data_IF_209270791895
#
_entry.id   IF_209270791895
#
_cell.length_a   1.000
_cell.length_b   1.000
_cell.length_c   1.000
_cell.angle_alpha   90.00
_cell.angle_beta   90.00
_cell.angle_gamma   90.00
#
_symmetry.space_group_name_H-M   'P 1'
#
loop_
_entity.id
_entity.type
_entity.pdbx_description
1 polymer ?
#
# COMPACT_ATOMS: atom_id res chain seq x y z
N UNK A 1 7.37 -48.89 53.68
CA UNK A 1 6.52 -48.33 54.62
C UNK A 1 5.15 -47.28 53.81
N UNK A 2 3.76 -47.71 53.42
CA UNK A 2 2.95 -47.09 52.35
C UNK A 2 3.53 -45.84 51.46
N UNK A 3 3.38 -46.22 49.99
CA UNK A 3 3.38 -45.26 48.71
C UNK A 3 2.40 -45.16 48.81
N UNK A 4 1.62 -43.59 48.47
CA UNK A 4 0.31 -43.12 48.43
C UNK A 4 0.56 -43.01 46.70
N UNK A 5 0.40 -43.47 45.98
CA UNK A 5 -0.20 -43.05 44.54
C UNK A 5 -1.57 -42.31 44.18
N UNK A 6 -1.04 -41.27 43.75
CA UNK A 6 -2.24 -40.04 43.17
C UNK A 6 -1.78 -40.13 41.99
N UNK A 7 -2.58 -41.08 41.01
CA UNK A 7 -2.77 -40.33 39.56
C UNK A 7 -3.07 -38.74 39.04
N UNK A 8 -2.87 -38.02 38.58
CA UNK A 8 -3.08 -37.41 37.56
C UNK A 8 -3.17 -37.12 36.87
N UNK A 9 -3.86 -36.85 35.32
CA UNK A 9 -3.58 -36.91 34.23
C UNK A 9 -2.03 -35.79 33.53
N UNK A 10 -1.38 -36.44 32.71
CA UNK A 10 -0.64 -35.82 31.51
C UNK A 10 -0.50 -34.46 31.67
N UNK A 11 0.53 -33.64 32.04
CA UNK A 11 1.90 -32.87 31.19
C UNK A 11 2.82 -33.15 31.87
N UNK A 12 3.98 -33.77 31.10
CA UNK A 12 5.63 -34.25 31.58
C UNK A 12 5.76 -32.93 31.04
N UNK A 13 6.66 -31.81 31.85
CA UNK A 13 7.32 -30.89 31.75
C UNK A 13 8.64 -31.68 31.95
N UNK A 14 9.61 -32.03 30.94
CA UNK A 14 11.04 -32.18 31.06
C UNK A 14 11.86 -30.82 30.87
N UNK A 15 12.04 -30.16 32.05
CA UNK A 15 13.20 -29.66 32.69
C UNK A 15 14.59 -30.37 32.55
N UNK A 16 15.44 -29.81 31.21
CA UNK A 16 16.38 -30.18 31.20
C UNK A 16 17.74 -29.36 31.19
N UNK A 17 18.03 -29.76 32.85
CA UNK A 17 19.13 -28.49 32.74
C UNK A 17 20.42 -28.79 31.91
N UNK A 18 20.46 -27.85 30.95
CA UNK A 18 22.01 -27.65 30.72
C UNK A 18 22.64 -27.10 31.22
N UNK A 19 23.68 -28.16 31.16
CA UNK A 19 24.90 -27.49 31.62
C UNK A 19 26.06 -26.33 30.35
N UNK A 20 26.46 -25.08 30.89
CA UNK A 20 26.77 -24.10 30.11
C UNK A 20 28.08 -24.99 30.00
N UNK A 21 28.16 -25.27 28.17
CA UNK A 21 29.39 -25.59 27.51
C UNK A 21 29.58 -23.98 26.75
N UNK A 22 30.51 -23.21 26.99
CA UNK A 22 31.20 -22.25 26.24
C UNK A 22 31.54 -22.68 24.66
N UNK A 23 30.23 -23.01 24.26
CA UNK A 23 30.42 -22.66 22.65
C UNK A 23 30.52 -21.02 22.06
N UNK A 24 31.56 -20.66 21.76
CA UNK A 24 31.73 -19.45 20.67
C UNK A 24 30.98 -19.62 19.48
N UNK A 25 29.74 -19.05 19.72
CA UNK A 25 29.08 -18.80 18.89
C UNK A 25 29.54 -17.31 18.46
N UNK A 26 29.72 -17.60 16.91
CA UNK A 26 30.04 -15.78 16.39
C UNK A 26 28.54 -15.04 16.54
N UNK A 27 28.67 -14.51 17.07
CA UNK A 27 27.07 -13.33 17.04
C UNK A 27 27.95 -12.92 15.41
N UNK A 28 27.17 -13.50 14.40
CA UNK A 28 26.26 -12.36 13.22
C UNK A 28 26.21 -11.40 14.07
N UNK A 29 26.89 -10.13 13.28
CA UNK A 29 26.75 -9.01 13.66
C UNK A 29 25.48 -8.62 12.58
N UNK A 30 24.02 -8.36 13.07
CA UNK A 30 22.86 -7.50 12.70
C UNK A 30 23.11 -6.65 11.88
N UNK A 31 23.15 -6.29 10.99
CA UNK A 31 23.18 -5.07 10.52
C UNK A 31 22.59 -4.19 11.16
N UNK A 32 23.05 -3.23 11.76
CA UNK A 32 22.43 -2.10 12.65
C UNK A 32 22.30 -0.95 11.55
N UNK A 33 20.90 -0.17 11.52
CA UNK A 33 20.74 1.24 10.65
C UNK A 33 22.58 1.88 10.95
N UNK A 34 23.28 2.58 9.88
CA UNK A 34 24.55 3.95 10.73
C UNK A 34 23.62 4.78 11.24
N UNK A 35 23.77 5.45 12.28
CA UNK A 35 23.29 6.84 12.38
C UNK A 35 24.52 7.16 11.62
N UNK A 36 24.01 8.70 11.57
CA UNK A 36 24.99 9.47 10.73
C UNK A 36 24.65 10.92 11.15
N UNK A 37 25.09 11.75 12.08
CA UNK A 37 24.96 13.33 12.61
C UNK A 37 25.12 14.20 11.10
N UNK A 38 23.61 14.94 10.65
CA UNK A 38 23.98 15.71 10.03
C UNK A 38 23.66 17.41 10.45
N UNK A 39 24.41 18.11 10.26
CA UNK A 39 24.18 19.53 10.80
C UNK A 39 24.11 20.58 9.45
N UNK A 40 24.40 20.33 8.16
CA UNK A 40 24.72 21.45 7.54
C UNK A 40 23.10 21.01 6.28
N UNK A 41 22.00 21.77 6.09
CA UNK A 41 21.52 20.96 5.31
C UNK A 41 21.56 21.24 3.62
N UNK A 42 23.01 21.41 3.45
CA UNK A 42 23.43 21.78 2.19
C UNK A 42 24.30 19.74 1.63
N UNK A 43 24.42 19.49 2.76
CA UNK A 43 25.07 18.17 3.16
C UNK A 43 24.63 17.59 1.31
N UNK A 44 25.31 16.49 0.82
CA UNK A 44 24.97 15.54 -0.25
C UNK A 44 24.23 14.55 -0.36
N UNK A 45 24.64 13.98 0.84
CA UNK A 45 24.17 12.75 1.85
C UNK A 45 22.17 13.14 1.74
N UNK A 46 21.87 14.06 1.88
CA UNK A 46 20.68 14.65 1.80
C UNK A 46 19.56 14.86 0.18
N UNK A 47 20.62 14.52 -0.73
CA UNK A 47 19.92 15.02 -2.15
C UNK A 47 18.62 13.88 -2.90
N UNK A 48 18.81 12.85 -2.02
CA UNK A 48 17.61 11.82 -2.31
C UNK A 48 15.77 12.76 -1.44
N UNK A 49 16.19 13.91 -0.59
CA UNK A 49 15.38 14.33 0.34
C UNK A 49 14.93 15.90 -0.22
N UNK A 50 15.90 16.47 -0.85
CA UNK A 50 15.97 17.89 -1.62
C UNK A 50 14.85 17.70 -1.96
N UNK A 51 14.33 19.01 -1.79
CA UNK A 51 13.31 20.25 -2.59
C UNK A 51 12.07 19.04 -2.89
N UNK A 52 11.56 18.18 -2.22
CA UNK A 52 10.26 17.37 -2.47
C UNK A 52 9.18 17.81 -2.79
N UNK A 53 8.95 18.97 -2.81
CA UNK A 53 7.55 20.08 -3.31
C UNK A 53 8.07 20.39 -4.76
N UNK A 54 9.36 20.32 -5.09
CA UNK A 54 9.53 20.31 -6.59
C UNK A 54 8.82 19.49 -8.00
N UNK A 55 8.01 19.78 -8.35
CA UNK A 55 7.61 19.65 -9.93
C UNK A 55 8.30 18.27 -10.28
N UNK A 56 9.61 19.59 -10.44
CA UNK A 56 10.88 18.95 -11.38
C UNK A 56 11.59 17.50 -10.98
N UNK A 57 10.90 16.98 -10.03
CA UNK A 57 11.73 15.86 -8.98
C UNK A 57 10.80 14.56 -8.75
N UNK A 58 9.40 14.88 -9.36
CA UNK A 58 8.53 14.27 -9.54
C UNK A 58 9.10 12.18 -10.10
N UNK A 59 9.16 11.54 -9.28
CA UNK A 59 9.97 10.02 -9.33
C UNK A 59 9.12 9.71 -10.85
N UNK A 60 8.23 10.17 -11.36
CA UNK A 60 6.87 9.48 -12.26
C UNK A 60 7.22 10.31 -13.26
N UNK A 61 8.33 11.25 -13.38
CA UNK A 61 8.54 12.23 -14.72
C UNK A 61 9.65 11.63 -15.08
N UNK A 62 10.18 11.33 -16.35
CA UNK A 62 11.59 11.12 -17.16
C UNK A 62 12.68 11.85 -16.67
N UNK A 63 13.07 12.28 -15.80
CA UNK A 63 14.13 13.30 -15.41
C UNK A 63 14.30 12.96 -13.68
N UNK A 64 13.09 12.51 -13.44
CA UNK A 64 13.05 11.63 -11.87
C UNK A 64 13.65 10.99 -11.53
N UNK A 65 14.06 11.21 -10.35
CA UNK A 65 15.18 10.17 -9.60
C UNK A 65 14.89 8.73 -9.41
N UNK A 66 13.25 8.14 -9.78
CA UNK A 66 12.88 7.51 -9.56
C UNK A 66 12.39 6.59 -7.86
N UNK A 67 12.67 7.51 -7.59
CA UNK A 67 12.77 6.84 -6.18
C UNK A 67 10.94 6.72 -5.00
N UNK A 68 11.32 6.58 -4.15
CA UNK A 68 9.83 5.97 -3.20
C UNK A 68 10.25 7.03 -2.05
N UNK A 69 9.27 7.90 -1.88
CA UNK A 69 9.64 9.00 -0.39
C UNK A 69 7.93 8.27 0.63
N UNK A 70 8.46 7.29 1.76
CA UNK A 70 7.96 7.43 2.95
C UNK A 70 7.72 8.59 3.75
N UNK A 71 7.18 9.25 3.97
CA UNK A 71 6.78 9.79 4.85
C UNK A 71 5.66 9.55 6.67
N UNK A 72 6.83 9.57 7.59
CA UNK A 72 6.14 8.82 9.13
C UNK A 72 6.79 8.04 9.33
N UNK A 73 6.66 7.71 10.81
CA UNK A 73 6.99 6.57 11.42
C UNK A 73 6.53 4.99 10.99
N UNK A 74 5.02 5.19 10.66
CA UNK A 74 3.96 4.10 10.11
C UNK A 74 4.41 3.93 8.85
N UNK A 75 4.38 5.08 7.95
CA UNK A 75 5.27 4.58 6.34
C UNK A 75 6.22 4.06 6.30
N UNK A 76 7.10 4.55 7.58
CA UNK A 76 8.60 4.15 6.95
C UNK A 76 8.91 2.83 7.85
N UNK A 77 8.42 2.16 8.56
CA UNK A 77 8.12 0.95 8.89
C UNK A 77 7.59 -0.15 7.99
N UNK A 78 6.70 0.19 7.10
CA UNK A 78 5.71 0.10 5.98
C UNK A 78 6.80 -0.26 4.64
N UNK A 79 7.34 0.72 4.33
CA UNK A 79 8.72 0.79 3.38
C UNK A 79 9.28 -0.55 3.95
N UNK A 80 10.11 -0.19 5.23
CA UNK A 80 11.26 -2.19 5.71
C UNK A 80 10.79 -3.11 5.21
N UNK A 81 9.45 -2.94 5.68
CA UNK A 81 8.61 -4.55 5.68
C UNK A 81 8.41 -4.71 4.05
N UNK A 82 8.22 -3.70 3.37
CA UNK A 82 8.25 -4.14 2.24
C UNK A 82 9.01 -4.93 0.76
N UNK A 83 8.44 -4.71 -0.54
CA UNK A 83 9.67 -5.45 -1.54
C UNK A 83 10.23 -4.24 -1.93
N UNK A 84 9.89 -3.28 -1.37
CA UNK A 84 11.19 -1.71 -1.65
C UNK A 84 12.46 -1.92 -1.02
N UNK A 85 13.74 -1.77 -1.73
CA UNK A 85 14.97 -1.55 -1.33
C UNK A 85 14.83 -0.16 -0.64
N UNK A 86 14.96 -0.22 1.11
CA UNK A 86 15.45 0.95 0.85
C UNK A 86 16.65 1.07 0.94
N UNK A 87 17.06 2.95 1.15
CA UNK A 87 18.88 3.32 0.37
C UNK A 87 19.18 4.16 2.08
N UNK A 88 17.79 5.38 2.47
CA UNK A 88 18.43 5.81 3.46
C UNK A 88 17.27 6.75 4.53
N UNK A 89 17.31 6.59 5.49
CA UNK A 89 16.41 7.34 6.23
C UNK A 89 16.48 8.64 6.82
N UNK A 90 16.05 10.07 6.95
CA UNK A 90 16.38 11.28 7.71
C UNK A 90 15.39 11.49 8.64
N UNK A 91 15.89 11.66 10.03
CA UNK A 91 14.64 11.90 10.59
C UNK A 91 15.32 12.90 12.31
N UNK A 92 14.70 13.40 12.65
CA UNK A 92 14.66 13.65 14.20
C UNK A 92 14.66 12.74 15.43
N UNK A 93 15.91 12.55 16.21
CA UNK A 93 16.34 11.74 17.14
C UNK A 93 14.87 11.16 17.77
N UNK A 94 14.09 11.76 18.36
CA UNK A 94 13.12 11.13 18.77
C UNK A 94 12.36 9.90 18.01
N UNK A 95 12.34 10.14 16.63
CA UNK A 95 11.51 9.15 15.05
C UNK A 95 12.83 8.06 15.25
N UNK A 96 13.96 8.39 15.65
CA UNK A 96 14.88 7.26 15.46
C UNK A 96 14.45 5.88 17.12
N UNK A 97 14.47 6.91 17.86
CA UNK A 97 14.15 6.15 18.95
C UNK A 97 12.73 5.27 18.82
N UNK A 98 11.79 5.95 17.99
CA UNK A 98 10.23 5.24 17.74
C UNK A 98 10.63 4.18 16.93
N UNK A 99 11.44 4.21 15.93
CA UNK A 99 11.45 3.48 14.98
C UNK A 99 12.78 2.02 15.92
N UNK A 100 13.39 2.45 16.44
CA UNK A 100 14.50 1.22 17.85
C UNK A 100 14.63 0.31 16.85
N UNK A 101 14.14 -1.10 17.46
CA UNK A 101 14.55 -2.30 17.21
C UNK A 101 13.95 -2.84 15.44
N UNK A 102 13.24 -1.91 14.87
CA UNK A 102 12.46 -2.08 13.43
C UNK A 102 13.76 -1.73 12.27
N UNK A 103 14.97 -0.99 12.92
CA UNK A 103 16.05 -0.30 12.12
C UNK A 103 17.22 -2.02 12.30
N UNK A 104 16.89 -3.01 12.99
CA UNK A 104 17.70 -3.79 13.13
C UNK A 104 17.61 -4.72 12.05
N UNK A 105 19.17 -5.34 11.41
CA UNK A 105 19.05 -5.87 10.44
C UNK A 105 18.97 -4.88 8.95
N UNK A 106 18.68 -3.72 9.30
CA UNK A 106 18.46 -2.71 8.02
C UNK A 106 19.76 -2.05 8.09
N UNK A 107 20.86 -2.39 6.85
CA UNK A 107 21.96 -1.88 6.04
C UNK A 107 22.00 -0.60 5.44
N UNK A 108 21.49 0.41 6.24
CA UNK A 108 21.04 2.15 5.23
C UNK A 108 21.66 2.81 6.19
N UNK A 109 22.10 3.94 5.86
CA UNK A 109 22.20 5.03 6.92
C UNK A 109 21.15 5.84 7.07
N UNK A 110 20.97 5.79 8.96
CA UNK A 110 19.63 6.91 8.83
C UNK A 110 20.76 8.22 9.86
N UNK A 111 20.31 9.19 8.63
CA UNK A 111 20.42 10.65 8.67
C UNK A 111 19.69 10.88 10.11
N UNK A 112 20.71 11.52 10.77
CA UNK A 112 19.86 12.18 11.97
C UNK A 112 20.14 14.02 12.01
N UNK A 113 18.81 14.58 12.23
CA UNK A 113 19.27 16.24 12.25
C UNK A 113 18.08 16.82 12.89
N UNK A 114 18.39 18.36 12.91
CA UNK A 114 17.51 18.81 13.70
C UNK A 114 16.36 19.14 12.64
N UNK A 115 15.15 19.32 13.39
CA UNK A 115 13.69 19.54 12.16
C UNK A 115 14.49 21.14 11.19
N UNK A 116 15.09 22.06 11.97
CA UNK A 116 15.24 22.86 11.28
C UNK A 116 16.23 22.55 9.87
N UNK A 117 17.85 21.79 10.29
CA UNK A 117 18.16 21.37 9.22
C UNK A 117 17.30 20.66 7.98
N UNK A 118 16.56 19.44 8.31
CA UNK A 118 15.44 18.76 7.61
C UNK A 118 14.52 19.80 6.77
N UNK A 119 13.74 21.03 7.59
CA UNK A 119 13.30 21.76 6.71
C UNK A 119 13.67 22.35 5.90
N UNK A 120 15.31 23.10 5.95
CA UNK A 120 15.90 23.70 4.67
C UNK A 120 16.39 22.92 3.68
N UNK A 121 16.75 20.97 3.97
CA UNK A 121 16.61 20.49 3.15
C UNK A 121 15.76 19.91 2.28
N UNK A 122 14.43 19.41 2.65
CA UNK A 122 13.33 19.13 1.47
C UNK A 122 12.46 19.88 1.77
N UNK A 123 13.17 21.76 1.98
CA UNK A 123 12.15 22.93 0.87
C UNK A 123 10.74 22.97 2.22
N UNK A 124 10.37 22.24 3.43
CA UNK A 124 8.76 22.71 3.84
C UNK A 124 9.65 22.22 5.31
N UNK A 125 8.44 22.47 6.27
CA UNK A 125 8.54 22.00 7.93
C UNK A 125 7.65 20.74 7.71
N UNK A 126 8.36 19.61 8.57
CA UNK A 126 8.27 18.15 7.76
C UNK A 126 7.01 18.03 9.50
N UNK A 127 6.02 17.93 9.63
CA UNK A 127 5.47 18.05 10.74
C UNK A 127 5.67 16.26 11.44
N UNK A 128 6.02 15.08 10.86
CA UNK A 128 6.14 13.85 10.90
C UNK A 128 7.39 13.46 11.59
N UNK A 129 8.29 14.06 11.31
CA UNK A 129 10.02 14.19 11.23
C UNK A 129 10.67 12.74 10.96
N UNK A 130 10.28 12.55 9.97
CA UNK A 130 10.79 11.20 9.54
C UNK A 130 10.80 10.86 7.98
N UNK A 131 11.55 10.42 7.14
CA UNK A 131 11.32 10.00 5.84
C UNK A 131 12.33 9.38 5.46
N UNK A 132 11.84 8.07 4.59
CA UNK A 132 12.69 7.02 4.12
C UNK A 132 12.56 7.13 2.39
N UNK A 133 13.92 7.07 2.11
CA UNK A 133 13.51 6.92 0.89
C UNK A 133 14.05 5.45 0.13
N UNK A 134 13.33 4.77 -0.94
CA UNK A 134 14.00 3.36 -1.06
C UNK A 134 13.86 3.78 -2.87
N UNK A 135 14.22 2.47 -3.48
CA UNK A 135 14.51 2.35 -5.13
C UNK A 135 12.83 1.74 -5.59
N UNK A 136 12.17 2.64 -6.52
CA UNK A 136 11.57 1.72 -7.31
C UNK A 136 11.62 0.37 -7.82
N UNK A 137 11.32 -0.97 -7.21
CA UNK A 137 10.98 -2.19 -7.95
C UNK A 137 10.81 -2.53 -9.34
N UNK A 138 11.27 -3.60 -10.41
CA UNK A 138 10.41 -3.64 -11.27
C UNK A 138 8.81 -3.58 -11.43
N UNK A 139 7.74 -3.10 -11.87
CA UNK A 139 6.45 -4.06 -11.83
C UNK A 139 6.18 -4.78 -12.23
N UNK A 140 5.21 -4.92 -11.20
CA UNK A 140 4.72 -6.34 -11.05
C UNK A 140 4.09 -6.50 -12.36
N UNK A 141 4.08 -8.15 -12.75
CA UNK A 141 3.20 -8.62 -14.20
C UNK A 141 2.00 -9.28 -13.73
N UNK A 142 1.03 -8.24 -14.44
CA UNK A 142 -0.26 -8.71 -14.40
C UNK A 142 -0.82 -10.12 -13.68
N UNK A 143 0.00 -11.41 -14.51
CA UNK A 143 -0.46 -12.36 -14.57
C UNK A 143 -0.27 -12.66 -12.60
N UNK A 144 0.74 -12.31 -12.66
CA UNK A 144 0.96 -12.51 -10.91
C UNK A 144 0.41 -12.23 -10.46
N UNK A 145 -0.16 -10.69 -10.30
CA UNK A 145 -0.87 -10.17 -9.49
C UNK A 145 -2.43 -10.90 -9.08
N UNK A 146 -2.89 -11.51 -10.27
CA UNK A 146 -3.80 -11.87 -11.02
C UNK A 146 -4.31 -13.25 -10.10
N UNK A 147 -3.30 -14.13 -9.86
CA UNK A 147 -3.23 -15.94 -9.68
C UNK A 147 -3.81 -16.07 -8.42
N UNK A 148 -4.06 -15.59 -7.18
CA UNK A 148 -4.23 -15.72 -6.32
C UNK A 148 -5.76 -14.71 -5.91
N UNK A 149 -5.94 -13.55 -6.81
CA UNK A 149 -6.95 -12.50 -6.04
C UNK A 149 -8.00 -12.91 -6.33
N UNK A 150 -9.07 -12.61 -5.82
CA UNK A 150 -10.39 -12.52 -5.92
C UNK A 150 -11.52 -11.67 -5.89
N UNK A 151 -10.57 -10.28 -5.21
CA UNK A 151 -11.24 -9.23 -5.76
C UNK A 151 -10.52 -7.60 -6.24
N UNK A 152 -10.21 -6.94 -6.87
CA UNK A 152 -9.47 -6.64 -7.66
C UNK A 152 -10.18 -4.77 -8.16
N UNK A 153 -9.86 -3.71 -7.88
CA UNK A 153 -10.11 -2.92 -8.47
C UNK A 153 -9.45 -2.27 -9.85
N UNK A 154 -9.78 -1.92 -10.81
CA UNK A 154 -9.77 -1.12 -12.12
C UNK A 154 -10.01 0.13 -11.79
N UNK A 155 -8.81 0.87 -12.37
CA UNK A 155 -9.29 2.27 -12.67
C UNK A 155 -8.71 3.08 -13.71
N UNK A 156 -9.63 3.97 -14.47
CA UNK A 156 -9.43 4.63 -15.36
C UNK A 156 -9.73 6.26 -14.80
N UNK A 157 -8.77 7.01 -15.41
CA UNK A 157 -8.60 7.70 -15.02
C UNK A 157 -8.26 8.45 -14.11
N UNK A 158 -7.74 7.84 -13.07
CA UNK A 158 -7.68 8.47 -11.98
C UNK A 158 -6.92 9.23 -11.43
N UNK A 159 -6.46 10.67 -11.26
CA UNK A 159 -5.57 11.51 -11.33
C UNK A 159 -5.07 12.10 -10.11
N UNK A 160 -6.14 12.32 -9.28
CA UNK A 160 -5.54 12.74 -7.95
C UNK A 160 -4.94 11.77 -6.93
N UNK A 161 -4.05 12.24 -6.45
CA UNK A 161 -3.31 11.44 -5.89
C UNK A 161 -3.66 11.47 -4.19
N UNK A 162 -4.82 11.78 -3.93
CA UNK A 162 -5.25 11.34 -2.57
C UNK A 162 -6.35 11.22 -2.66
N UNK A 163 -7.31 10.46 -3.90
CA UNK A 163 -8.10 9.54 -4.15
C UNK A 163 -7.67 8.54 -4.25
N UNK A 164 -6.08 8.74 -5.05
CA UNK A 164 -5.39 7.04 -5.38
C UNK A 164 -4.96 6.59 -4.21
N UNK A 165 -4.15 7.51 -3.06
CA UNK A 165 -4.29 7.19 -2.09
C UNK A 165 -4.94 6.10 -0.92
N UNK A 166 -5.94 6.99 -0.72
CA UNK A 166 -7.15 6.45 -0.12
C UNK A 166 -7.79 5.06 -0.79
N UNK A 167 -7.69 5.07 -2.01
CA UNK A 167 -8.15 3.93 -2.89
C UNK A 167 -7.49 2.67 -2.33
N UNK A 168 -6.18 2.67 -2.20
CA UNK A 168 -4.93 1.98 -1.58
C UNK A 168 -5.01 1.57 0.10
N UNK A 169 -6.08 2.34 0.49
CA UNK A 169 -5.65 2.18 2.25
C UNK A 169 -7.24 1.67 2.33
N UNK A 170 -8.59 2.20 1.51
CA UNK A 170 -9.56 1.10 1.63
C UNK A 170 -9.33 -0.77 0.73
N UNK A 171 -8.50 -0.09 -0.28
CA UNK A 171 -8.15 -1.83 -0.28
C UNK A 171 -7.68 -2.52 0.77
N UNK A 172 -6.78 -2.20 1.03
CA UNK A 172 -6.03 -2.82 2.35
C UNK A 172 -6.91 -3.34 3.53
N UNK A 173 -7.78 -2.16 3.82
CA UNK A 173 -8.96 -2.30 5.05
C UNK A 173 -10.15 -3.07 4.56
N UNK A 174 -10.39 -3.14 3.82
CA UNK A 174 -11.64 -4.03 3.05
C UNK A 174 -11.27 -5.34 2.31
N UNK A 175 -10.08 -5.33 2.47
CA UNK A 175 -9.70 -6.98 1.45
C UNK A 175 -9.80 -7.05 0.03
N UNK A 176 -9.85 -5.99 -0.80
CA UNK A 176 -9.15 -6.20 -2.21
C UNK A 176 -7.79 -6.73 -2.49
N UNK A 177 -7.54 -7.70 -3.30
CA UNK A 177 -5.78 -8.24 -3.29
C UNK A 177 -5.08 -7.12 -4.33
N UNK A 178 -5.86 -6.43 -5.09
CA UNK A 178 -4.65 -5.71 -5.73
C UNK A 178 -5.85 -4.51 -6.78
N UNK A 179 -4.99 -3.50 -6.31
CA UNK A 179 -5.19 -2.54 -8.12
C UNK A 179 -4.84 -2.38 -8.76
N UNK A 180 -5.29 -1.97 -10.16
CA UNK A 180 -5.29 -2.42 -11.69
C UNK A 180 -5.36 -1.12 -12.23
N UNK A 181 -4.23 -0.57 -12.79
CA UNK A 181 -4.24 0.65 -13.53
C UNK A 181 -4.61 0.68 -15.10
N UNK A 182 -5.71 1.51 -15.41
CA UNK A 182 -5.80 1.44 -17.03
C UNK A 182 -5.23 2.54 -17.43
N UNK A 183 -5.80 3.22 -18.48
CA UNK A 183 -5.07 4.14 -18.88
C UNK A 183 -5.40 5.91 -18.13
N UNK A 184 -4.69 6.29 -18.68
CA UNK A 184 -4.84 7.90 -17.83
C UNK A 184 -4.71 8.16 -16.11
N UNK A 185 -3.99 6.90 -15.59
CA UNK A 185 -3.79 7.30 -13.83
C UNK A 185 -2.39 7.82 -12.95
N UNK A 186 -2.90 8.56 -12.35
CA UNK A 186 -1.26 9.06 -11.71
C UNK A 186 -0.73 7.82 -11.28
N UNK A 187 0.71 7.89 -10.75
CA UNK A 187 1.59 7.12 -10.13
C UNK A 187 1.26 7.09 -8.69
N UNK A 188 0.90 5.87 -8.41
CA UNK A 188 0.82 5.48 -7.19
C UNK A 188 1.83 6.08 -6.05
N UNK A 189 2.81 5.56 -6.87
CA UNK A 189 4.10 6.04 -5.93
C UNK A 189 4.63 7.22 -5.63
N UNK A 190 3.68 8.28 -5.63
CA UNK A 190 4.09 9.50 -5.91
C UNK A 190 4.06 9.92 -4.23
N UNK A 191 5.04 10.73 -3.81
CA UNK A 191 4.83 11.03 -2.66
C UNK A 191 3.65 10.72 -1.51
N UNK A 192 2.89 11.66 -2.00
CA UNK A 192 1.54 12.07 -1.74
C UNK A 192 0.34 11.10 -2.06
N UNK A 193 0.36 9.82 -2.59
CA UNK A 193 -0.28 8.76 -2.72
C UNK A 193 -0.18 7.79 -1.48
N UNK A 194 1.58 7.63 -1.34
CA UNK A 194 2.17 6.96 -0.13
C UNK A 194 1.82 7.21 1.30
N UNK A 195 2.11 8.42 1.40
CA UNK A 195 1.61 9.26 2.20
C UNK A 195 0.16 9.34 2.86
N UNK A 196 -1.19 9.21 1.79
CA UNK A 196 -2.32 9.29 1.77
C UNK A 196 -2.79 7.80 1.97
N UNK A 197 -2.05 7.26 2.03
CA UNK A 197 -2.51 5.76 1.81
C UNK A 197 -1.86 5.05 3.37
N UNK A 198 -1.22 5.75 3.81
CA UNK A 198 -0.57 5.53 5.07
C UNK A 198 0.68 4.26 4.74
N UNK A 199 0.78 4.04 3.56
CA UNK A 199 1.90 3.32 3.37
C UNK A 199 1.37 2.14 2.68
N UNK A 200 0.10 2.11 2.64
CA UNK A 200 -0.69 0.65 1.85
C UNK A 200 -0.31 0.18 0.45
N UNK A 201 -0.17 1.18 -0.13
CA UNK A 201 0.73 1.57 -1.62
C UNK A 201 1.63 0.61 -1.59
N UNK A 202 2.67 0.32 -0.52
CA UNK A 202 3.71 -0.49 -0.66
C UNK A 202 3.61 -1.73 -0.20
N UNK A 203 2.30 -2.47 -0.02
CA UNK A 203 2.04 -3.76 0.81
C UNK A 203 1.07 -4.15 -0.61
N UNK A 204 0.05 -3.22 -0.36
CA UNK A 204 -0.90 -4.10 -2.01
C UNK A 204 -0.85 -4.36 -3.30
N UNK A 205 -0.66 -5.26 -3.56
CA UNK A 205 0.04 -5.36 -5.32
C UNK A 205 -1.05 -4.76 -6.07
N UNK A 206 -0.32 -3.93 -7.35
CA UNK A 206 -0.67 -3.12 -8.04
C UNK A 206 0.34 -3.42 -9.96
N UNK A 207 -1.08 -3.45 -10.24
CA UNK A 207 -0.20 -3.85 -11.74
C UNK A 207 -1.15 -2.89 -13.04
N UNK A 208 -0.23 -2.20 -14.09
CA UNK A 208 -1.20 -1.79 -15.23
C UNK A 208 -1.44 -3.24 -15.79
N UNK A 209 -2.76 -2.42 -16.52
CA UNK A 209 -3.44 -3.35 -17.86
C UNK A 209 -3.24 -2.85 -18.68
N UNK A 210 -1.89 -3.78 -19.94
CA UNK A 210 -2.07 -3.25 -21.22
C UNK A 210 -2.98 -3.07 -22.13
N UNK A 211 -2.63 -2.67 -23.47
CA UNK A 211 -3.50 -2.17 -24.03
C UNK A 211 -5.46 -1.90 -24.02
N UNK A 212 -5.29 -0.70 -23.29
CA UNK A 212 -6.85 -0.54 -22.53
C UNK A 212 -7.64 -0.55 -23.54
N UNK A 213 -8.90 -0.38 -23.81
CA UNK A 213 -9.95 -1.26 -22.29
C UNK A 213 -9.59 -2.68 -22.84
N UNK A 214 -9.07 -2.97 -24.06
CA UNK A 214 -9.26 -4.64 -24.79
C UNK A 214 -8.17 -5.69 -23.32
N UNK A 215 -7.26 -5.36 -22.70
CA UNK A 215 -6.57 -5.92 -21.77
C UNK A 215 -7.25 -6.51 -20.60
N UNK A 216 -9.29 -5.77 -20.59
CA UNK A 216 -9.64 -6.48 -19.34
C UNK A 216 -10.14 -7.71 -19.47
N UNK A 217 -9.96 -8.17 -21.01
CA UNK A 217 -10.08 -9.89 -21.64
C UNK A 217 -9.61 -10.78 -20.61
N UNK A 218 -8.58 -10.40 -20.14
CA UNK A 218 -7.54 -11.28 -19.49
C UNK A 218 -8.15 -11.19 -17.87
N UNK A 219 -8.59 -10.49 -17.27
CA UNK A 219 -9.88 -10.93 -16.19
C UNK A 219 -10.53 -11.74 -16.59
N UNK A 220 -11.59 -11.83 -17.12
CA UNK A 220 -12.67 -13.03 -17.38
C UNK A 220 -12.12 -14.12 -17.86
N UNK A 221 -11.08 -14.04 -18.69
CA UNK A 221 -10.14 -15.38 -18.98
C UNK A 221 -9.63 -15.92 -17.79
N UNK A 222 -9.20 -15.12 -16.13
CA UNK A 222 -9.21 -15.64 -15.05
C UNK A 222 -10.24 -16.31 -14.31
N UNK A 223 -11.87 -15.62 -14.92
CA UNK A 223 -12.34 -15.71 -14.04
C UNK A 223 -13.32 -15.02 -12.84
N UNK A 224 -12.71 -13.45 -13.56
CA UNK A 224 -13.41 -12.26 -12.40
C UNK A 224 -14.69 -11.96 -14.19
N UNK A 225 -15.46 -11.80 -13.06
CA UNK A 225 -16.92 -11.35 -13.50
C UNK A 225 -16.39 -9.39 -13.28
N UNK A 226 -16.31 -8.96 -14.33
CA UNK A 226 -15.63 -7.50 -14.24
C UNK A 226 -17.33 -6.56 -14.26
N UNK A 227 -17.02 -5.62 -13.09
CA UNK A 227 -18.24 -4.85 -12.85
C UNK A 227 -17.66 -3.02 -12.72
N UNK A 228 -18.60 -2.35 -13.84
CA UNK A 228 -17.93 -1.14 -14.21
C UNK A 228 -19.03 -0.72 -13.37
N UNK A 229 -18.84 0.65 -12.65
CA UNK A 229 -19.21 1.28 -11.43
C UNK A 229 -19.85 2.62 -12.28
N UNK A 230 -21.44 3.09 -12.25
CA UNK A 230 -21.99 4.22 -12.78
C UNK A 230 -22.74 4.92 -11.77
N UNK A 231 -23.22 6.03 -12.10
CA UNK A 231 -24.22 6.88 -11.63
C UNK A 231 -25.61 6.80 -12.36
N UNK A 232 -25.28 5.83 -13.31
CA UNK A 232 -26.26 5.95 -14.26
C UNK A 232 -27.77 5.34 -13.60
N UNK A 233 -29.13 5.64 -12.97
CA UNK A 233 -30.24 5.11 -12.55
C UNK A 233 -31.12 4.15 -13.06
N UNK A 234 -29.91 3.75 -14.59
CA UNK A 234 -30.84 2.53 -15.04
C UNK A 234 -29.70 0.89 -15.28
N UNK A 235 -28.82 1.60 -14.13
CA UNK A 235 -28.03 0.34 -14.02
C UNK A 235 -28.81 -0.72 -12.78
N UNK A 236 -28.20 -1.78 -12.92
CA UNK A 236 -28.83 -2.72 -11.89
C UNK A 236 -27.95 -2.20 -10.14
N UNK A 237 -28.23 -2.33 -9.19
CA UNK A 237 -27.95 -1.98 -8.17
C UNK A 237 -25.97 -2.79 -7.47
N UNK A 238 -25.36 -2.08 -7.02
CA UNK A 238 -23.71 -3.11 -6.71
C UNK A 238 -24.52 -4.07 -5.87
N UNK A 239 -25.31 -4.31 -4.97
CA UNK A 239 -25.07 -5.52 -4.23
C UNK A 239 -26.46 -6.56 -5.37
N UNK A 240 -26.90 -6.21 -6.54
CA UNK A 240 -27.70 -7.00 -7.52
C UNK A 240 -26.43 -7.68 -8.40
N UNK A 241 -25.43 -6.45 -8.56
CA UNK A 241 -24.43 -6.93 -9.65
C UNK A 241 -23.26 -8.06 -9.16
N UNK A 242 -23.15 -7.75 -7.43
CA UNK A 242 -22.34 -8.61 -7.01
C UNK A 242 -22.43 -10.23 -6.54
N UNK A 243 -22.43 -11.01 -7.86
CA UNK A 243 -22.27 -12.48 -7.95
C UNK A 243 -21.54 -13.34 -7.95
N UNK A 244 -19.80 -12.91 -8.56
CA UNK A 244 -19.07 -13.78 -8.87
C UNK A 244 -18.12 -13.98 -7.87
N UNK A 245 -17.94 -15.36 -7.64
CA UNK A 245 -16.15 -15.94 -6.75
C UNK A 245 -15.51 -14.95 -6.73
N UNK A 246 -15.14 -14.22 -7.79
CA UNK A 246 -13.81 -13.35 -8.28
C UNK A 246 -14.66 -11.96 -9.13
N UNK A 247 -13.81 -11.01 -8.14
CA UNK A 247 -14.72 -9.62 -8.85
C UNK A 247 -14.05 -8.39 -9.40
N UNK A 248 -13.99 -8.04 -10.43
CA UNK A 248 -13.07 -7.03 -10.83
C UNK A 248 -14.21 -5.86 -10.80
N UNK A 249 -14.10 -4.83 -10.07
CA UNK A 249 -14.55 -3.46 -9.62
C UNK A 249 -14.14 -2.18 -10.74
N UNK A 250 -14.49 -1.84 -11.37
CA UNK A 250 -13.86 -0.65 -12.39
C UNK A 250 -14.63 0.66 -11.93
N UNK A 251 -13.38 1.56 -11.83
CA UNK A 251 -14.15 2.86 -11.34
C UNK A 251 -13.59 3.79 -12.18
N UNK A 252 -14.13 5.69 -12.80
CA UNK A 252 -13.59 5.99 -13.43
C UNK A 252 -13.43 7.34 -12.76
N UNK A 253 -12.47 8.24 -13.18
CA UNK A 253 -11.94 9.49 -12.95
C UNK A 253 -13.03 10.19 -12.39
N UNK A 254 -12.85 11.21 -11.86
CA UNK A 254 -14.02 12.18 -11.49
C UNK A 254 -14.60 12.84 -12.25
N UNK A 255 -15.69 13.46 -12.73
CA UNK A 255 -16.57 14.09 -13.68
C UNK A 255 -16.85 13.42 -14.75
N UNK A 256 -16.04 12.68 -15.30
CA UNK A 256 -16.40 12.27 -16.65
C UNK A 256 -16.44 11.25 -16.38
N UNK A 257 -16.16 10.13 -15.65
CA UNK A 257 -16.18 8.46 -14.93
C UNK A 257 -15.65 7.40 -15.65
N UNK A 258 -16.14 6.06 -15.83
CA UNK A 258 -15.46 5.74 -17.07
C UNK A 258 -15.93 6.09 -18.49
N UNK A 259 -14.85 5.50 -19.48
CA UNK A 259 -15.23 5.40 -20.96
C UNK A 259 -16.14 4.67 -21.16
N UNK A 260 -17.27 4.98 -21.83
CA UNK A 260 -18.33 3.79 -22.52
C UNK A 260 -17.38 2.76 -23.16
N UNK A 261 -16.43 2.66 -24.02
CA UNK A 261 -15.60 1.96 -24.34
C UNK A 261 -15.03 0.93 -23.21
N UNK A 262 -14.41 1.48 -21.64
CA UNK A 262 -13.88 0.63 -21.03
C UNK A 262 -15.20 0.01 -20.17
N UNK A 263 -16.68 0.62 -19.92
CA UNK A 263 -18.14 0.07 -19.55
C UNK A 263 -18.66 -1.02 -20.44
N UNK A 264 -18.30 -0.71 -21.67
CA UNK A 264 -19.03 -2.26 -23.06
C UNK A 264 -17.80 -3.36 -22.62
N UNK A 265 -16.34 -3.12 -22.13
CA UNK A 265 -16.27 -4.34 -21.82
C UNK A 265 -16.05 -4.53 -21.05
N UNK A 266 -17.16 -4.32 -19.61
CA UNK A 266 -17.44 -5.21 -18.92
C UNK A 266 -18.58 -6.18 -18.79
N UNK A 267 -19.09 -6.81 -17.97
CA UNK A 267 -20.40 -7.85 -18.15
C UNK A 267 -21.38 -7.01 -17.18
N UNK A 268 -21.27 -6.54 -16.48
CA UNK A 268 -21.99 -5.75 -15.61
C UNK A 268 -21.72 -4.15 -15.38
N UNK A 269 -23.31 -3.77 -15.18
CA UNK A 269 -23.49 -1.56 -15.02
C UNK A 269 -24.16 -2.01 -13.86
N UNK A 270 -22.94 -1.43 -12.82
CA UNK A 270 -23.64 -0.99 -11.52
C UNK A 270 -23.66 0.07 -10.95
N UNK A 271 -24.67 0.00 -10.10
CA UNK A 271 -24.65 1.72 -9.39
C UNK A 271 -25.12 1.61 -7.79
N UNK A 272 -24.31 2.40 -6.78
CA UNK A 272 -24.79 2.65 -5.26
C UNK A 272 -25.92 3.79 -5.48
N UNK A 273 -26.81 3.09 -5.03
CA UNK A 273 -28.02 3.87 -5.31
C UNK A 273 -27.71 4.84 -4.04
N UNK A 274 -28.49 6.28 -4.62
CA UNK A 274 -27.94 7.89 -4.08
C UNK A 274 -29.23 8.46 -3.88
N UNK A 275 -29.14 9.51 -3.39
CA UNK A 275 -30.40 10.29 -2.78
C UNK A 275 -30.59 11.14 -4.06
N UNK A 276 -32.32 11.43 -4.59
CA UNK A 276 -32.58 12.44 -5.68
C UNK A 276 -31.55 13.71 -5.71
N UNK A 277 -31.20 13.70 -6.46
CA UNK A 277 -30.40 15.38 -7.00
C UNK A 277 -28.77 15.26 -6.42
N UNK A 278 -28.70 14.06 -5.78
CA UNK A 278 -27.09 13.97 -6.15
C UNK A 278 -26.31 13.22 -7.70
N UNK A 279 -25.29 13.82 -8.33
CA UNK A 279 -24.91 13.82 -9.30
C UNK A 279 -23.70 12.21 -9.19
N UNK A 280 -22.75 12.27 -8.12
CA UNK A 280 -21.98 11.29 -8.47
C UNK A 280 -21.61 11.35 -6.59
N UNK A 281 -20.72 10.51 -6.26
CA UNK A 281 -19.81 10.04 -5.13
C UNK A 281 -17.83 10.31 -5.31
N UNK A 282 -17.54 10.79 -4.32
CA UNK A 282 -16.19 10.80 -4.84
C UNK A 282 -15.80 9.54 -4.77
N UNK A 283 -14.70 9.40 -5.54
CA UNK A 283 -14.18 7.80 -6.26
C UNK A 283 -13.77 7.00 -5.45
N UNK A 284 -13.17 7.63 -4.42
CA UNK A 284 -12.40 6.68 -3.27
C UNK A 284 -13.45 6.41 -2.30
N UNK A 285 -14.61 7.08 -2.51
CA UNK A 285 -15.48 6.69 -1.13
C UNK A 285 -16.13 5.71 -2.08
N UNK A 286 -17.21 5.63 -3.02
CA UNK A 286 -17.27 4.47 -4.58
C UNK A 286 -17.00 3.15 -3.80
N UNK A 287 -15.16 3.52 -4.00
CA UNK A 287 -14.20 2.18 -4.10
C UNK A 287 -14.80 1.33 -2.55
N UNK A 288 -14.58 2.34 -1.55
CA UNK A 288 -14.76 1.82 -0.36
C UNK A 288 -16.20 1.08 -0.20
N UNK A 289 -17.37 1.97 -0.51
CA UNK A 289 -18.69 1.36 -0.37
C UNK A 289 -19.01 -0.03 -1.38
N UNK A 290 -18.03 0.02 -2.16
CA UNK A 290 -17.72 -1.27 -3.18
C UNK A 290 -17.64 -2.38 -2.64
N UNK A 291 -16.11 -2.23 -2.11
CA UNK A 291 -15.13 -3.07 -1.43
C UNK A 291 -16.09 -3.60 0.11
N UNK A 292 -16.67 -2.97 0.71
CA UNK A 292 -17.43 -3.21 1.86
C UNK A 292 -18.90 -4.15 1.07
N UNK A 293 -19.53 -3.71 0.58
CA UNK A 293 -19.93 -4.50 -0.38
C UNK A 293 -20.15 -5.86 -0.85
N UNK A 294 -18.89 -5.78 -1.68
CA UNK A 294 -18.36 -7.48 -1.75
C UNK A 294 -17.97 -8.07 -0.17
N UNK A 295 -17.53 -7.30 0.50
CA UNK A 295 -17.27 -8.65 1.44
C UNK A 295 -18.49 -8.75 2.60
N UNK A 296 -19.64 -7.86 2.34
CA UNK A 296 -20.98 -7.99 3.38
C UNK A 296 -21.20 -9.18 2.25
N UNK A 297 -21.01 -9.33 1.35
CA UNK A 297 -21.41 -10.77 0.09
C UNK A 297 -21.10 -12.13 0.28
N UNK A 298 -19.75 -11.88 0.33
CA UNK A 298 -18.53 -12.86 0.99
C UNK A 298 -18.73 -13.47 2.40
N UNK A 299 -19.23 -12.66 2.87
CA UNK A 299 -19.28 -13.59 4.54
C UNK A 299 -20.47 -13.12 5.50
N UNK A 300 -21.48 -13.50 5.03
CA UNK A 300 -22.93 -13.50 5.29
C UNK A 300 -22.93 -13.59 6.90
N UNK A 301 -22.48 -13.05 7.71
CA UNK A 301 -22.18 -12.27 8.96
C UNK A 301 -21.01 -12.48 9.63
N UNK A 302 -19.95 -12.45 9.55
CA UNK A 302 -18.57 -12.19 9.68
C UNK A 302 -18.18 -11.02 10.10
N UNK A 303 -19.00 -9.55 9.76
CA UNK A 303 -19.42 -8.33 9.77
C UNK A 303 -19.38 -8.31 11.20
N UNK A 304 -19.76 -9.10 12.57
CA UNK A 304 -20.25 -8.71 13.35
C UNK A 304 -19.19 -9.04 14.81
#
# INVERSE_FOLDING_TARGET
MAVLIVIVSSVVIAIQLYTTSRNSHQCQDVPVAHVIDIDDPADPRLDDFRDLNSSDRRPDLPEGKGLVIAEGVLVAERLLDSRFTPISLLGVDRRLQELGERLDGVDVPFYRASAEVMAAAIGFHLNRGVLAAAHRPPELELTDVLENARTVVVLEGVNDHENLGSMFRNAAGLGADAVLFGAACADPLYRRAVRVSMGHVLRVPFARVPDWPRGLSILRERGFQTISLTPNPTAVTLAEAMTGDKVALLLGAEGPGLTEHAMRATDVRARIPMAPGTDSLNVATAAAMAFYERVRVQAPGSLA
#
